data_IF_126507650426
#
_entry.id   IF_126507650426
#
_cell.length_a   1.000
_cell.length_b   1.000
_cell.length_c   1.000
_cell.angle_alpha   90.00
_cell.angle_beta   90.00
_cell.angle_gamma   90.00
#
_symmetry.space_group_name_H-M   'P 1'
#
loop_
_entity.id
_entity.type
_entity.pdbx_description
1 polymer ?
#
# COMPACT_ATOMS: atom_id res chain seq x y z
N UNK A 1 -10.80 -44.22 30.22
CA UNK A 1 -9.67 -43.88 29.04
C UNK A 1 -9.23 -42.53 29.08
N UNK A 2 -8.10 -42.20 29.47
CA UNK A 2 -7.20 -40.69 29.62
C UNK A 2 -7.12 -40.80 27.72
N UNK A 3 -7.57 -39.29 27.50
CA UNK A 3 -7.26 -38.51 26.30
C UNK A 3 -6.21 -38.14 26.25
N UNK A 4 -4.86 -38.68 25.80
CA UNK A 4 -3.47 -37.53 26.04
C UNK A 4 -3.60 -36.53 24.53
N UNK A 5 -2.84 -35.20 25.57
CA UNK A 5 -2.78 -34.39 24.78
C UNK A 5 -1.85 -34.88 23.41
N UNK A 6 -1.64 -34.86 22.61
CA UNK A 6 -0.13 -34.76 21.62
C UNK A 6 0.03 -33.16 21.38
N UNK A 7 1.44 -33.18 22.73
CA UNK A 7 2.02 -31.49 22.46
C UNK A 7 2.68 -31.67 20.78
N UNK A 8 1.98 -30.66 20.17
CA UNK A 8 3.10 -30.92 18.88
C UNK A 8 4.17 -30.71 19.40
N UNK A 9 5.51 -31.20 18.85
CA UNK A 9 6.73 -30.62 18.89
C UNK A 9 6.94 -29.30 18.57
N UNK A 10 7.34 -28.46 19.19
CA UNK A 10 7.61 -26.89 18.90
C UNK A 10 9.10 -26.81 18.27
N UNK A 11 9.11 -26.67 16.89
CA UNK A 11 10.20 -27.08 15.93
C UNK A 11 10.43 -25.16 16.19
N UNK A 12 11.84 -25.28 16.43
CA UNK A 12 12.13 -23.91 16.53
C UNK A 12 11.89 -23.42 14.72
N UNK A 13 11.55 -21.91 14.35
CA UNK A 13 11.57 -21.89 13.18
C UNK A 13 12.75 -21.75 12.64
N UNK A 14 13.27 -22.23 11.21
CA UNK A 14 14.00 -22.28 10.61
C UNK A 14 15.14 -21.15 10.02
N UNK A 15 15.96 -20.67 10.32
CA UNK A 15 16.38 -19.68 10.12
C UNK A 15 15.98 -19.11 8.51
N UNK A 16 15.55 -18.15 8.47
CA UNK A 16 14.92 -17.22 7.22
C UNK A 16 15.65 -17.20 6.37
N UNK A 17 16.51 -18.06 5.32
CA UNK A 17 17.47 -17.82 4.49
C UNK A 17 17.26 -17.39 2.90
N UNK A 18 18.32 -16.54 2.35
CA UNK A 18 17.78 -16.70 0.91
C UNK A 18 19.22 -16.11 0.28
N UNK A 19 19.33 -16.65 -1.24
CA UNK A 19 20.52 -15.81 -1.47
C UNK A 19 20.98 -14.44 -1.74
N UNK A 20 22.78 -14.12 -1.58
CA UNK A 20 22.82 -12.92 -1.51
C UNK A 20 23.24 -12.47 -2.25
N UNK A 21 22.82 -12.79 -3.56
CA UNK A 21 22.51 -12.15 -4.81
C UNK A 21 20.96 -11.63 -5.28
N UNK A 22 19.89 -11.84 -4.07
CA UNK A 22 18.70 -11.29 -4.33
C UNK A 22 18.71 -10.03 -4.43
N UNK A 23 17.44 -9.39 -5.59
CA UNK A 23 17.44 -8.28 -5.42
C UNK A 23 15.63 -7.97 -5.25
N UNK A 24 14.73 -9.36 -5.06
CA UNK A 24 13.69 -8.89 -5.11
C UNK A 24 13.18 -10.47 -4.06
N UNK A 25 12.22 -9.87 -3.20
CA UNK A 25 11.53 -10.94 -2.07
C UNK A 25 10.46 -10.23 -1.28
N UNK A 26 9.56 -11.24 -1.00
CA UNK A 26 8.44 -10.76 -0.19
C UNK A 26 8.61 -11.53 0.98
N UNK A 27 8.49 -10.63 2.24
CA UNK A 27 8.53 -10.89 3.60
C UNK A 27 6.54 -11.11 3.99
N UNK A 28 6.13 -12.24 4.54
CA UNK A 28 4.94 -11.90 5.24
C UNK A 28 4.98 -12.14 7.07
N UNK A 29 4.54 -11.02 7.78
CA UNK A 29 4.67 -11.13 9.21
C UNK A 29 3.44 -11.39 9.59
N UNK A 30 2.96 -12.40 10.63
CA UNK A 30 2.22 -13.10 11.55
C UNK A 30 2.12 -12.19 12.83
N UNK A 31 0.65 -11.14 12.88
CA UNK A 31 0.75 -10.58 13.44
C UNK A 31 -0.21 -10.49 14.54
N UNK A 32 0.12 -10.63 16.46
CA UNK A 32 -1.29 -11.07 16.82
C UNK A 32 -1.54 -9.93 18.21
N UNK A 33 -2.77 -9.32 18.28
CA UNK A 33 -2.91 -8.44 19.20
C UNK A 33 -2.91 -9.32 20.61
N UNK A 34 -2.76 -9.07 21.69
CA UNK A 34 -2.13 -9.62 22.79
C UNK A 34 -3.74 -9.26 23.62
N UNK A 35 -4.33 -8.07 23.41
CA UNK A 35 -5.92 -7.52 24.05
C UNK A 35 -6.65 -6.94 22.47
N UNK A 36 -7.95 -7.19 23.11
CA UNK A 36 -8.47 -6.32 21.75
C UNK A 36 -7.85 -4.54 21.75
N UNK A 37 -7.66 -4.56 20.05
CA UNK A 37 -7.50 -3.10 20.58
C UNK A 37 -7.78 -2.38 19.17
N UNK A 38 -7.74 -0.71 19.15
CA UNK A 38 -8.20 0.02 18.04
C UNK A 38 -6.88 0.64 17.23
N UNK A 39 -7.30 0.82 15.59
CA UNK A 39 -6.17 0.83 14.69
C UNK A 39 -6.96 2.60 14.34
N UNK A 40 -6.08 3.46 14.50
CA UNK A 40 -7.05 4.83 13.35
C UNK A 40 -6.69 4.23 12.20
N UNK A 41 -7.80 5.45 11.59
CA UNK A 41 -8.31 5.01 9.95
C UNK A 41 -7.13 5.20 9.04
N UNK A 42 -5.92 5.50 9.34
CA UNK A 42 -4.45 5.71 8.71
C UNK A 42 -3.96 4.99 9.05
N UNK A 43 -3.72 3.76 9.44
CA UNK A 43 -2.75 2.83 10.72
C UNK A 43 -1.49 2.53 9.33
N UNK A 44 -1.69 2.50 7.95
CA UNK A 44 -0.76 2.48 7.42
C UNK A 44 0.47 3.46 7.33
N UNK A 45 -0.19 4.76 7.69
CA UNK A 45 1.29 5.72 7.33
C UNK A 45 1.66 4.96 9.04
N UNK A 46 1.25 4.42 10.00
CA UNK A 46 1.94 3.97 11.30
C UNK A 46 3.16 2.74 10.73
N UNK A 47 2.39 1.98 10.45
CA UNK A 47 2.98 0.85 8.95
C UNK A 47 4.56 0.77 8.50
N UNK A 48 4.24 2.13 7.99
CA UNK A 48 5.29 2.74 6.95
C UNK A 48 7.13 3.61 7.90
N UNK A 49 6.05 4.17 8.98
CA UNK A 49 6.80 5.01 10.17
C UNK A 49 7.95 3.60 10.63
N UNK A 50 6.86 2.72 10.80
CA UNK A 50 7.47 1.88 12.06
C UNK A 50 8.39 0.97 11.39
N UNK A 51 8.70 0.57 10.04
CA UNK A 51 9.23 0.04 9.04
C UNK A 51 10.72 0.80 9.09
N UNK A 52 10.89 2.22 8.39
CA UNK A 52 11.70 3.40 8.30
C UNK A 52 12.45 3.46 9.43
N UNK A 53 11.93 3.44 11.17
CA UNK A 53 12.23 3.51 12.35
C UNK A 53 13.39 2.35 12.57
N UNK A 54 12.77 1.06 12.36
CA UNK A 54 13.65 -0.44 12.18
C UNK A 54 14.68 -0.11 11.10
N UNK A 55 14.73 0.63 9.87
CA UNK A 55 15.73 0.58 8.38
C UNK A 55 16.87 1.30 9.78
N UNK A 56 16.42 2.66 9.71
CA UNK A 56 17.03 3.93 10.57
C UNK A 56 17.69 3.74 12.20
N UNK A 57 17.05 2.31 12.68
CA UNK A 57 18.17 2.14 14.30
C UNK A 57 19.08 1.38 13.51
N UNK A 58 19.36 0.56 12.30
CA UNK A 58 20.98 -0.30 11.94
C UNK A 58 21.04 0.05 10.91
N UNK A 59 20.70 1.25 9.86
CA UNK A 59 21.06 1.83 8.45
C UNK A 59 20.46 3.20 8.57
N UNK A 60 20.91 4.31 9.81
CA UNK A 60 20.37 5.35 8.75
C UNK A 60 20.32 5.81 7.99
N UNK A 61 21.42 5.73 7.12
CA UNK A 61 21.44 6.27 5.05
C UNK A 61 20.64 5.48 4.30
N UNK A 62 20.58 4.05 4.43
CA UNK A 62 19.42 3.61 3.69
C UNK A 62 17.99 4.22 4.66
N UNK A 63 17.85 4.37 5.56
CA UNK A 63 16.62 4.84 6.16
C UNK A 63 16.44 6.48 5.25
N UNK A 64 17.24 7.52 5.43
CA UNK A 64 17.32 8.60 4.60
C UNK A 64 16.85 8.07 2.97
N UNK A 65 17.67 7.77 2.67
CA UNK A 65 17.24 7.36 1.34
C UNK A 65 16.16 6.72 0.60
N UNK A 66 15.08 5.50 1.58
CA UNK A 66 14.24 5.17 1.17
C UNK A 66 12.93 6.68 1.82
N UNK A 67 13.62 7.76 2.70
CA UNK A 67 12.15 8.20 3.17
C UNK A 67 12.14 9.88 2.03
N UNK A 68 13.44 10.13 1.66
CA UNK A 68 13.88 11.15 1.10
C UNK A 68 13.90 10.94 -0.35
N UNK A 69 14.95 9.76 -0.96
CA UNK A 69 14.90 9.53 -2.16
C UNK A 69 13.76 10.19 -3.49
N UNK A 70 13.77 10.71 -4.20
CA UNK A 70 13.18 11.68 -5.37
C UNK A 70 12.64 10.29 -6.47
N UNK A 71 13.64 9.05 -6.45
CA UNK A 71 13.35 8.31 -7.34
C UNK A 71 12.18 7.54 -6.64
N UNK A 72 11.87 5.99 -7.51
CA UNK A 72 10.65 4.90 -6.47
C UNK A 72 11.28 4.64 -5.78
N UNK A 73 10.37 4.20 -4.73
CA UNK A 73 11.00 3.47 -3.58
C UNK A 73 11.30 2.06 -4.02
N UNK A 74 12.64 1.48 -3.16
CA UNK A 74 12.83 0.45 -3.19
C UNK A 74 12.18 -0.78 -2.71
N UNK A 75 10.82 -0.53 -2.35
CA UNK A 75 9.86 -1.55 -1.21
C UNK A 75 8.85 -1.05 -1.35
N UNK A 76 7.47 -2.42 -0.88
CA UNK A 76 6.18 -2.11 -0.52
C UNK A 76 5.99 -1.85 0.99
N UNK A 77 4.74 -1.60 1.44
CA UNK A 77 3.84 -2.38 2.00
C UNK A 77 2.59 -2.42 2.02
N UNK A 78 2.17 -3.54 2.52
CA UNK A 78 0.56 -3.85 3.10
C UNK A 78 -0.07 -3.33 3.89
N UNK A 79 -1.36 -2.82 3.72
CA UNK A 79 -2.39 -2.74 4.86
C UNK A 79 -2.39 -4.29 5.57
N UNK A 80 -2.99 -4.11 6.54
CA UNK A 80 -2.96 -5.33 7.77
C UNK A 80 -4.10 -6.42 6.49
N UNK A 81 -4.30 -7.74 6.93
CA UNK A 81 -4.87 -8.50 6.20
C UNK A 81 -5.46 -9.84 7.14
N UNK A 82 -6.55 -9.56 7.61
CA UNK A 82 -7.27 -10.54 8.25
C UNK A 82 -8.59 -10.26 8.62
N UNK A 83 -9.28 -10.90 9.58
CA UNK A 83 -10.82 -10.35 10.51
C UNK A 83 -10.85 -9.01 11.13
N UNK A 84 -10.81 -8.23 10.12
CA UNK A 84 -10.96 -6.77 10.90
C UNK A 84 -12.30 -6.36 10.99
N UNK A 85 -12.94 -5.98 11.99
CA UNK A 85 -14.24 -5.50 12.35
C UNK A 85 -14.16 -3.97 12.73
N UNK A 86 -14.77 -3.49 11.71
CA UNK A 86 -15.02 -2.09 11.63
C UNK A 86 -16.37 -1.84 12.22
N UNK A 87 -16.46 -0.30 13.30
CA UNK A 87 -17.41 -0.10 14.11
C UNK A 87 -17.71 1.31 13.49
N UNK A 88 -18.05 1.81 12.70
CA UNK A 88 -17.77 3.36 11.85
C UNK A 88 -16.79 4.32 12.14
N UNK A 89 -16.31 4.55 13.33
CA UNK A 89 -15.25 5.50 14.09
C UNK A 89 -14.08 4.78 13.90
N UNK A 90 -13.83 3.59 14.41
CA UNK A 90 -12.83 2.38 14.86
C UNK A 90 -12.39 1.50 14.05
N UNK A 91 -11.42 1.45 13.80
CA UNK A 91 -11.10 0.01 13.10
C UNK A 91 -10.38 -1.17 14.76
N UNK A 92 -11.45 -2.59 14.81
CA UNK A 92 -10.79 -3.05 16.06
C UNK A 92 -10.15 -4.30 15.35
N UNK A 93 -8.69 -4.67 16.19
CA UNK A 93 -8.14 -5.78 16.04
C UNK A 93 -8.75 -6.63 17.40
N UNK A 94 -9.28 -8.01 16.94
CA UNK A 94 -9.62 -9.00 18.02
C UNK A 94 -8.41 -9.40 18.55
N UNK A 95 -8.42 -9.73 20.17
CA UNK A 95 -7.31 -10.18 20.60
C UNK A 95 -7.03 -11.86 20.16
N UNK A 96 -5.81 -12.12 20.62
CA UNK A 96 -5.53 -13.80 19.98
C UNK A 96 -5.70 -13.64 18.36
N UNK A 97 -6.24 -12.59 17.56
CA UNK A 97 -6.68 -13.08 16.03
C UNK A 97 -5.08 -12.93 14.91
N UNK A 98 -5.01 -14.00 14.39
CA UNK A 98 -4.19 -13.74 13.43
C UNK A 98 -4.20 -12.75 12.09
N UNK A 99 -3.16 -11.57 11.82
CA UNK A 99 -3.18 -10.36 10.74
C UNK A 99 -2.32 -10.62 9.85
N UNK A 100 -2.17 -10.44 8.79
CA UNK A 100 -1.12 -10.66 7.73
C UNK A 100 -0.73 -9.43 7.51
N UNK A 101 0.82 -8.86 7.59
CA UNK A 101 1.11 -7.94 7.31
C UNK A 101 2.46 -8.21 6.10
N UNK A 102 2.51 -7.55 5.38
CA UNK A 102 3.26 -7.68 3.86
C UNK A 102 4.56 -6.78 3.48
N UNK A 103 6.04 -6.88 3.49
CA UNK A 103 7.05 -6.02 3.31
C UNK A 103 7.49 -6.30 1.76
N UNK A 104 8.17 -6.22 0.87
CA UNK A 104 8.85 -6.54 -0.09
C UNK A 104 9.75 -5.75 -0.35
N UNK A 105 11.26 -6.26 -1.07
CA UNK A 105 12.15 -5.48 -1.49
C UNK A 105 12.27 -5.00 -2.74
N UNK A 106 12.96 -4.57 -3.53
CA UNK A 106 12.92 -4.13 -4.73
C UNK A 106 14.28 -3.80 -5.14
N UNK A 107 15.63 -4.15 -4.64
CA UNK A 107 16.80 -3.49 -4.69
C UNK A 107 17.77 -4.40 -3.87
N UNK A 108 18.61 -4.81 -4.38
CA UNK A 108 19.44 -5.89 -3.38
C UNK A 108 20.18 -4.69 -1.89
N UNK A 109 20.14 -3.59 -2.23
CA UNK A 109 20.28 -2.71 -0.90
C UNK A 109 19.23 -3.34 0.14
N UNK A 110 18.36 -2.98 -0.34
CA UNK A 110 17.14 -3.35 0.84
C UNK A 110 16.75 -5.09 1.23
N UNK A 111 16.87 -5.45 0.35
CA UNK A 111 17.18 -7.03 0.48
C UNK A 111 18.58 -7.74 1.79
N UNK A 112 18.96 -6.66 1.53
CA UNK A 112 20.70 -7.40 2.37
C UNK A 112 20.28 -6.73 4.20
N UNK A 113 19.64 -5.57 4.12
CA UNK A 113 19.03 -5.12 5.04
C UNK A 113 17.76 -6.01 5.61
N UNK A 114 17.21 -6.36 4.82
CA UNK A 114 15.74 -6.87 5.49
C UNK A 114 16.30 -8.69 5.98
N UNK A 115 18.07 -8.82 5.31
CA UNK A 115 18.57 -10.45 6.01
C UNK A 115 19.07 -10.33 7.48
N UNK A 116 18.88 -9.20 7.74
CA UNK A 116 20.00 -8.95 8.98
C UNK A 116 18.95 -8.77 9.71
N UNK A 117 17.82 -7.76 9.43
CA UNK A 117 16.67 -7.29 9.93
C UNK A 117 15.74 -8.59 10.76
N UNK A 118 15.40 -9.82 9.31
CA UNK A 118 15.03 -10.69 10.77
C UNK A 118 15.40 -11.52 11.35
N UNK A 119 17.06 -11.50 11.42
CA UNK A 119 17.72 -12.24 12.18
C UNK A 119 17.19 -11.19 13.64
N UNK A 120 17.41 -10.13 14.07
CA UNK A 120 17.26 -9.90 15.23
C UNK A 120 16.04 -8.47 14.91
N UNK A 121 14.27 -9.16 14.91
CA UNK A 121 13.34 -9.17 14.84
C UNK A 121 12.79 -7.64 16.09
N UNK A 122 11.97 -7.13 16.43
CA UNK A 122 11.73 -6.83 17.75
C UNK A 122 10.27 -7.82 17.87
N UNK A 123 10.23 -7.98 18.71
CA UNK A 123 9.32 -8.71 19.58
C UNK A 123 7.86 -8.29 19.07
N UNK A 124 7.18 -6.62 19.16
CA UNK A 124 6.32 -6.05 19.10
C UNK A 124 6.25 -5.29 17.93
N UNK A 125 5.39 -4.90 16.96
CA UNK A 125 4.92 -3.91 16.37
C UNK A 125 4.46 -2.78 16.67
N UNK A 126 5.22 -1.34 17.41
CA UNK A 126 3.96 -0.52 17.66
C UNK A 126 3.21 0.25 16.86
N UNK A 127 1.95 0.13 16.54
CA UNK A 127 1.20 1.10 15.92
C UNK A 127 0.62 1.52 17.42
N UNK A 128 1.06 2.90 17.72
CA UNK A 128 0.39 3.52 19.24
C UNK A 128 -0.03 3.13 19.69
N UNK A 129 -1.47 2.88 20.00
CA UNK A 129 -1.96 2.45 20.94
C UNK A 129 -2.13 0.66 20.58
N UNK A 130 -1.78 0.14 19.48
CA UNK A 130 -2.46 -0.73 19.23
C UNK A 130 -0.58 -2.15 18.97
N UNK A 131 -0.24 -2.22 20.31
CA UNK A 131 0.77 -3.23 19.70
C UNK A 131 0.74 -4.78 19.58
N UNK A 132 1.18 -5.02 18.15
CA UNK A 132 1.40 -6.43 17.52
C UNK A 132 2.15 -7.24 17.75
N UNK A 133 2.34 -8.55 18.15
CA UNK A 133 3.42 -9.88 18.58
C UNK A 133 3.71 -10.07 17.38
N UNK A 134 4.62 -9.83 16.97
CA UNK A 134 5.41 -10.99 15.76
C UNK A 134 5.61 -12.32 16.25
N UNK A 135 4.88 -13.00 15.94
CA UNK A 135 4.79 -14.38 15.74
C UNK A 135 5.09 -14.90 15.15
N UNK A 136 5.74 -14.88 13.83
CA UNK A 136 5.62 -15.47 12.55
C UNK A 136 6.87 -14.79 11.83
N UNK A 137 7.68 -14.79 11.04
CA UNK A 137 7.97 -14.33 9.32
C UNK A 137 8.13 -15.57 8.79
N UNK A 138 7.64 -15.04 7.31
CA UNK A 138 7.93 -16.01 6.28
C UNK A 138 7.86 -15.75 4.76
N UNK A 139 8.69 -16.25 3.84
CA UNK A 139 9.08 -15.92 2.26
C UNK A 139 6.99 -15.70 1.90
N UNK A 140 7.04 -14.86 1.52
CA UNK A 140 5.87 -14.85 1.12
C UNK A 140 5.88 -14.73 -0.82
N UNK A 141 6.94 -14.13 -1.28
CA UNK A 141 7.12 -14.10 -2.62
C UNK A 141 8.60 -14.73 -2.62
N UNK A 142 9.23 -15.38 -3.68
CA UNK A 142 10.48 -16.17 -3.39
C UNK A 142 11.45 -15.11 -3.62
N UNK A 143 12.94 -15.03 -3.26
CA UNK A 143 13.61 -14.63 -3.76
C UNK A 143 13.85 -14.48 -4.91
N UNK A 144 14.38 -13.73 -6.16
CA UNK A 144 14.58 -13.82 -7.38
C UNK A 144 15.81 -12.67 -7.64
N UNK A 145 15.70 -12.19 -8.96
CA UNK A 145 16.73 -11.21 -9.50
C UNK A 145 16.27 -10.83 -11.12
N UNK A 146 15.73 -9.56 -11.31
CA UNK A 146 15.35 -8.76 -12.24
C UNK A 146 16.10 -9.56 -13.39
N UNK A 147 16.88 -9.97 -13.67
CA UNK A 147 17.13 -11.09 -14.66
C UNK A 147 16.73 -12.33 -14.58
N UNK A 148 16.55 -13.01 -13.13
CA UNK A 148 15.70 -13.99 -13.64
C UNK A 148 14.32 -14.02 -14.07
N UNK A 149 13.78 -13.22 -13.87
CA UNK A 149 12.60 -12.63 -14.16
C UNK A 149 12.55 -12.55 -15.42
N UNK A 150 13.54 -11.79 -16.22
CA UNK A 150 13.55 -11.32 -17.67
C UNK A 150 13.62 -12.95 -18.13
N UNK A 151 15.03 -13.62 -17.78
CA UNK A 151 14.76 -15.22 -18.55
C UNK A 151 14.31 -16.45 -18.35
N UNK A 152 12.82 -15.77 -17.29
CA UNK A 152 12.24 -17.26 -17.15
C UNK A 152 10.95 -17.10 -18.36
N UNK A 153 10.25 -18.41 -18.58
CA UNK A 153 9.33 -18.79 -19.87
C UNK A 153 8.18 -17.76 -19.76
N UNK A 154 8.22 -17.30 -20.68
CA UNK A 154 7.21 -16.82 -21.40
C UNK A 154 5.88 -16.77 -21.16
N UNK A 155 5.30 -16.32 -20.27
CA UNK A 155 3.84 -16.42 -20.61
C UNK A 155 2.76 -15.49 -20.90
N UNK A 156 2.14 -15.87 -22.18
CA UNK A 156 1.37 -15.13 -22.45
C UNK A 156 -0.02 -14.54 -22.12
N UNK A 157 -0.01 -15.01 -21.18
CA UNK A 157 -1.39 -14.77 -20.24
C UNK A 157 -0.84 -14.42 -18.54
N UNK A 158 -1.32 -12.96 -18.13
CA UNK A 158 -2.00 -13.18 -16.87
C UNK A 158 -3.06 -12.60 -16.30
N UNK A 159 -3.41 -13.28 -14.98
CA UNK A 159 -4.09 -13.01 -14.09
C UNK A 159 -3.80 -12.21 -12.96
N UNK A 160 -4.00 -10.89 -12.78
CA UNK A 160 -3.73 -9.88 -11.67
C UNK A 160 -4.98 -9.55 -11.07
N UNK A 161 -4.63 -10.34 -9.20
CA UNK A 161 -5.55 -9.29 -8.53
C UNK A 161 -5.03 -8.60 -7.10
N UNK A 162 -5.80 -7.53 -7.46
CA UNK A 162 -5.77 -5.95 -6.57
C UNK A 162 -6.38 -6.21 -5.23
N UNK A 163 -5.48 -6.71 -4.24
CA UNK A 163 -5.60 -7.05 -2.85
C UNK A 163 -5.93 -5.40 -2.39
N UNK A 164 -5.92 -4.43 -2.63
CA UNK A 164 -5.75 -3.22 -1.84
C UNK A 164 -6.04 -2.17 -2.94
N UNK A 165 -6.69 -0.83 -2.90
CA UNK A 165 -7.21 0.34 -3.40
C UNK A 165 -6.10 0.15 -4.32
N UNK A 166 -6.27 0.18 -5.97
CA UNK A 166 -5.16 0.52 -6.92
C UNK A 166 -6.00 1.96 -7.83
N UNK A 167 -4.54 2.83 -8.07
CA UNK A 167 -5.08 3.85 -8.46
C UNK A 167 -3.84 4.50 -9.73
N UNK A 168 -4.08 5.29 -10.49
CA UNK A 168 -2.94 5.93 -11.53
C UNK A 168 -3.52 7.08 -11.13
N UNK A 169 -2.26 8.09 -12.26
CA UNK A 169 -2.69 9.46 -12.45
C UNK A 169 -2.86 9.64 -13.61
N UNK A 170 -4.21 10.29 -13.87
CA UNK A 170 -4.20 10.83 -15.50
C UNK A 170 -4.32 12.28 -15.35
N UNK A 171 -4.02 13.00 -16.30
CA UNK A 171 -4.07 14.78 -15.91
C UNK A 171 -4.83 15.28 -15.26
N UNK A 172 -3.45 15.06 -14.36
CA UNK A 172 -3.92 15.50 -12.60
C UNK A 172 -4.67 14.78 -11.49
N UNK A 173 -5.94 14.45 -12.26
CA UNK A 173 -7.24 13.09 -11.67
C UNK A 173 -6.16 11.66 -11.00
N UNK A 174 -7.18 11.11 -10.12
CA UNK A 174 -7.33 9.71 -10.09
C UNK A 174 -7.90 8.94 -11.15
N UNK A 175 -7.17 8.42 -11.75
CA UNK A 175 -7.48 7.17 -12.50
C UNK A 175 -7.66 5.76 -11.74
N UNK A 176 -8.87 5.14 -11.62
CA UNK A 176 -9.35 3.95 -10.93
C UNK A 176 -9.74 2.89 -12.01
N UNK A 177 -8.84 2.63 -13.38
CA UNK A 177 -9.10 1.95 -14.08
C UNK A 177 -7.61 0.91 -14.51
N UNK A 178 -7.37 -0.51 -14.81
CA UNK A 178 -6.60 -1.11 -15.37
C UNK A 178 -6.57 -1.39 -16.92
N UNK A 179 -6.06 -0.02 -17.23
CA UNK A 179 -5.75 -0.51 -18.44
C UNK A 179 -4.53 -0.39 -18.74
N UNK A 180 -3.96 -1.15 -19.98
CA UNK A 180 -2.68 -2.53 -19.97
C UNK A 180 -1.88 -1.45 -19.79
N UNK A 181 -1.74 0.28 -20.38
CA UNK A 181 -0.82 0.83 -20.84
C UNK A 181 -0.43 1.41 -19.15
N UNK A 182 -1.20 1.79 -18.48
CA UNK A 182 -1.10 2.34 -17.25
C UNK A 182 -0.62 1.35 -16.05
N UNK A 183 -1.46 -0.25 -16.22
CA UNK A 183 -0.63 -0.91 -15.49
C UNK A 183 0.94 -1.40 -15.26
N UNK A 184 0.82 -1.66 -17.35
CA UNK A 184 2.71 -2.20 -17.37
C UNK A 184 3.79 -0.79 -17.13
N UNK A 185 3.23 0.71 -17.25
CA UNK A 185 4.27 1.69 -17.35
C UNK A 185 4.69 1.78 -15.69
N UNK A 186 3.12 1.27 -14.74
CA UNK A 186 3.22 1.16 -12.93
C UNK A 186 4.88 0.29 -12.67
N UNK A 187 4.82 -1.03 -13.44
CA UNK A 187 5.98 -1.76 -13.32
C UNK A 187 7.27 -1.38 -14.06
N UNK A 188 7.08 -1.06 -15.15
CA UNK A 188 8.04 -0.53 -15.82
C UNK A 188 8.83 0.59 -15.15
N UNK A 189 8.50 1.87 -14.67
CA UNK A 189 9.30 2.48 -13.90
C UNK A 189 10.05 2.07 -12.94
N UNK A 190 9.17 0.96 -12.06
CA UNK A 190 10.31 0.29 -10.58
C UNK A 190 11.44 -0.55 -11.33
N UNK A 191 11.09 -0.84 -12.67
CA UNK A 191 12.05 -1.79 -13.85
C UNK A 191 13.47 -0.91 -14.06
N UNK A 192 12.54 -0.04 -14.76
CA UNK A 192 14.17 1.08 -15.06
C UNK A 192 14.75 1.32 -14.00
N UNK A 193 14.60 2.18 -12.81
CA UNK A 193 15.20 2.46 -11.59
C UNK A 193 15.86 1.04 -11.14
N UNK A 194 15.37 0.05 -11.27
CA UNK A 194 15.92 -0.83 -10.37
C UNK A 194 17.06 -2.27 -10.88
N UNK A 195 16.45 -2.20 -11.99
CA UNK A 195 16.89 -3.60 -12.75
C UNK A 195 18.43 -3.42 -13.19
N UNK A 196 19.04 -2.42 -13.51
CA UNK A 196 19.97 -1.86 -14.19
C UNK A 196 19.73 -2.69 -15.83
N UNK A 197 18.37 -2.72 -16.09
CA UNK A 197 18.19 -3.14 -17.46
C UNK A 197 17.16 -2.01 -18.22
N UNK A 198 16.97 -0.93 -18.45
CA UNK A 198 16.41 0.16 -18.46
C UNK A 198 15.67 -0.02 -19.99
N UNK A 199 14.56 -0.09 -20.29
CA UNK A 199 13.74 -0.14 -21.52
C UNK A 199 13.44 1.56 -22.01
N UNK A 200 12.83 2.16 -23.65
CA UNK A 200 12.43 2.62 -23.35
C UNK A 200 11.16 2.58 -23.25
N UNK A 201 10.44 3.97 -22.23
CA UNK A 201 9.00 3.81 -22.50
C UNK A 201 7.92 3.95 -23.19
N UNK A 202 8.24 4.85 -23.84
CA UNK A 202 7.44 5.33 -24.85
C UNK A 202 6.94 4.40 -25.96
N UNK A 203 8.03 3.32 -26.81
CA UNK A 203 7.77 2.25 -27.04
C UNK A 203 7.25 1.05 -26.87
N UNK A 204 7.67 0.65 -25.52
CA UNK A 204 7.44 -0.32 -25.23
C UNK A 204 5.36 -0.38 -24.56
N UNK A 205 5.64 1.24 -24.14
CA UNK A 205 3.94 1.31 -24.15
C UNK A 205 3.11 1.46 -24.99
N UNK A 206 3.63 1.96 -26.13
CA UNK A 206 2.82 1.82 -27.43
C UNK A 206 2.37 0.77 -28.24
N UNK A 207 3.51 -0.70 -28.04
CA UNK A 207 3.95 -1.75 -28.52
C UNK A 207 2.52 -2.68 -27.02
N UNK A 208 2.47 -2.08 -25.55
CA UNK A 208 1.39 -2.51 -24.34
C UNK A 208 -0.29 -2.45 -24.98
N UNK A 209 -0.28 -0.91 -25.57
CA UNK A 209 -1.84 -0.61 -26.28
C UNK A 209 -1.81 -1.41 -27.94
N UNK A 210 -1.36 -1.86 -28.78
CA UNK A 210 -1.40 -2.40 -29.59
C UNK A 210 -1.92 -3.86 -29.14
N UNK A 211 -0.99 -4.23 -28.42
CA UNK A 211 -1.12 -6.23 -28.74
C UNK A 211 -1.27 -6.44 -27.35
N UNK A 212 -1.66 -5.60 -25.94
CA UNK A 212 -2.57 -6.70 -24.53
C UNK A 212 -3.45 -6.39 -24.24
N UNK A 213 -4.41 -7.36 -24.67
CA UNK A 213 -5.86 -7.88 -24.80
C UNK A 213 -6.27 -7.59 -23.19
N UNK A 214 -7.64 -6.85 -22.90
CA UNK A 214 -8.08 -7.51 -21.25
C UNK A 214 -9.01 -8.53 -21.77
N UNK A 215 -8.72 -9.56 -21.44
CA UNK A 215 -9.92 -10.90 -21.81
C UNK A 215 -10.51 -10.88 -21.04
N UNK A 216 -10.69 -11.02 -19.59
CA UNK A 216 -11.65 -10.47 -18.38
C UNK A 216 -11.14 -9.63 -17.04
N UNK A 217 -12.46 -8.88 -16.78
CA UNK A 217 -12.15 -7.72 -15.83
C UNK A 217 -13.60 -7.75 -14.71
N UNK A 218 -12.94 -7.86 -13.60
CA UNK A 218 -14.19 -7.83 -12.27
C UNK A 218 -13.08 -6.68 -11.20
N UNK A 219 -14.37 -5.25 -11.34
CA UNK A 219 -13.56 -4.39 -10.53
C UNK A 219 -14.80 -3.81 -9.84
N UNK A 220 -14.04 -3.29 -8.38
CA UNK A 220 -14.97 -2.38 -7.96
C UNK A 220 -14.17 -0.95 -7.14
N UNK A 221 -15.02 -0.11 -7.42
CA UNK A 221 -14.52 0.96 -7.00
C UNK A 221 -14.55 1.49 -5.28
N UNK A 222 -13.93 2.37 -4.91
CA UNK A 222 -14.05 3.10 -3.75
C UNK A 222 -12.85 3.88 -3.24
N UNK A 223 -13.23 4.97 -2.60
CA UNK A 223 -12.17 6.33 -2.01
C UNK A 223 -11.88 5.81 -1.00
N UNK A 224 -10.58 5.72 -0.60
CA UNK A 224 -9.52 5.95 0.52
C UNK A 224 -8.74 6.39 0.83
N UNK A 225 -8.79 6.46 2.12
CA UNK A 225 -7.92 7.45 2.88
C UNK A 225 -6.13 7.36 2.19
N UNK A 226 -5.07 8.08 2.09
CA UNK A 226 -3.56 7.87 1.25
C UNK A 226 -3.16 8.00 1.68
N UNK A 227 -2.05 7.95 2.66
CA UNK A 227 -0.64 8.80 3.28
C UNK A 227 -1.11 9.85 3.97
N UNK A 228 -0.65 10.57 4.81
CA UNK A 228 -0.14 11.81 5.75
C UNK A 228 -1.47 12.81 5.47
N UNK A 229 -1.96 12.76 3.94
CA UNK A 229 -3.03 13.60 3.46
C UNK A 229 -3.84 13.35 2.00
N UNK A 230 -5.26 13.69 2.14
CA UNK A 230 -6.08 13.10 0.73
C UNK A 230 -6.58 11.58 1.23
N UNK A 231 -7.39 11.88 -0.66
CA UNK A 231 -7.96 10.54 -0.41
C UNK A 231 -7.61 10.55 -1.77
N UNK A 232 -7.72 8.73 -1.93
CA UNK A 232 -7.53 7.84 -3.35
C UNK A 232 -8.92 7.35 -3.75
N UNK A 233 -9.15 8.01 -5.20
CA UNK A 233 -10.18 7.01 -5.69
C UNK A 233 -9.59 5.80 -6.30
N UNK A 234 -9.92 4.41 -6.19
CA UNK A 234 -9.23 3.71 -6.63
C UNK A 234 -9.62 2.34 -7.19
N UNK A 235 -8.96 1.21 -7.54
CA UNK A 235 -10.04 -0.39 -7.53
C UNK A 235 -9.30 -1.07 -7.09
N UNK A 236 -10.11 -2.22 -6.73
CA UNK A 236 -9.34 -3.75 -6.00
C UNK A 236 -10.57 -4.50 -7.14
N UNK A 237 -10.00 -5.91 -7.12
CA UNK A 237 -10.21 -6.81 -7.77
C UNK A 237 -9.59 -7.43 -8.37
N UNK A 238 -10.01 -8.03 -10.14
CA UNK A 238 -9.01 -8.53 -10.79
C UNK A 238 -9.08 -8.29 -12.23
N UNK A 239 -7.91 -8.44 -13.00
CA UNK A 239 -8.07 -8.43 -14.68
C UNK A 239 -7.39 -9.64 -14.96
N UNK A 240 -7.86 -10.03 -16.54
CA UNK A 240 -6.87 -11.21 -16.70
C UNK A 240 -6.47 -10.29 -18.13
N UNK A 241 -5.12 -10.83 -18.91
CA UNK A 241 -4.32 -10.24 -19.75
C UNK A 241 -4.00 -11.04 -20.62
N UNK A 242 -3.61 -10.71 -22.01
CA UNK A 242 -3.63 -11.83 -22.60
C UNK A 242 -2.49 -10.88 -24.17
N UNK A 243 -1.27 -11.68 -24.55
CA UNK A 243 -0.87 -11.32 -25.89
C UNK A 243 -1.76 -11.09 -26.99
N UNK A 244 -1.80 -10.70 -27.98
CA UNK A 244 -2.50 -10.80 -28.94
C UNK A 244 -1.59 -12.22 -29.91
N UNK A 245 -1.88 -12.57 -31.09
CA UNK A 245 -1.14 -13.26 -31.78
C UNK A 245 -0.04 -12.84 -32.84
N UNK A 246 -0.14 -11.52 -33.04
CA UNK A 246 0.82 -10.43 -33.58
C UNK A 246 2.30 -9.87 -32.75
N UNK A 247 1.75 -9.76 -31.37
CA UNK A 247 2.62 -9.53 -30.62
C UNK A 247 4.38 -9.99 -30.64
N UNK A 248 4.33 -12.04 -31.57
CA UNK A 248 5.29 -11.90 -31.36
C UNK A 248 6.78 -11.46 -32.48
N UNK A 249 5.92 -10.75 -33.38
CA UNK A 249 6.93 -9.81 -34.10
C UNK A 249 8.10 -9.09 -33.28
N UNK A 250 7.34 -8.65 -31.95
CA UNK A 250 8.78 -7.91 -31.11
C UNK A 250 9.07 -8.89 -30.25
N UNK A 251 9.75 -9.83 -29.44
CA UNK A 251 9.76 -11.20 -28.76
C UNK A 251 10.00 -10.42 -27.65
N UNK A 252 10.87 -9.60 -27.79
CA UNK A 252 11.85 -8.96 -26.86
C UNK A 252 10.82 -7.63 -25.53
N UNK A 253 10.04 -7.31 -26.37
CA UNK A 253 8.35 -6.62 -25.59
C UNK A 253 8.00 -8.11 -25.09
N UNK A 254 7.47 -9.13 -25.57
CA UNK A 254 6.67 -10.41 -25.17
C UNK A 254 7.44 -10.58 -23.71
N UNK A 255 8.70 -10.95 -23.88
CA UNK A 255 9.63 -11.43 -22.80
C UNK A 255 9.36 -10.38 -21.87
N UNK A 256 9.40 -8.71 -21.82
CA UNK A 256 9.21 -7.60 -20.93
C UNK A 256 8.11 -8.07 -20.32
N UNK A 257 7.28 -8.49 -21.20
CA UNK A 257 5.51 -8.38 -20.50
C UNK A 257 5.33 -9.27 -19.67
N UNK A 258 6.24 -10.40 -20.22
CA UNK A 258 6.70 -11.88 -18.92
C UNK A 258 6.84 -11.72 -17.67
N UNK A 259 8.50 -10.73 -17.69
CA UNK A 259 8.91 -10.56 -16.48
C UNK A 259 8.14 -9.22 -15.89
N UNK A 260 7.79 -8.12 -16.39
CA UNK A 260 6.81 -7.11 -15.38
C UNK A 260 5.24 -8.06 -15.27
N UNK A 261 5.14 -9.14 -15.78
CA UNK A 261 3.48 -9.09 -14.86
C UNK A 261 4.20 -10.28 -13.75
N UNK A 262 5.37 -11.05 -13.66
CA UNK A 262 5.71 -11.78 -12.16
C UNK A 262 6.63 -10.49 -11.27
N UNK A 263 6.90 -9.47 -11.87
CA UNK A 263 7.23 -7.83 -11.20
C UNK A 263 6.54 -8.13 -10.32
N UNK A 264 4.92 -7.97 -11.07
CA UNK A 264 3.53 -7.20 -9.80
C UNK A 264 3.24 -7.47 -8.78
N UNK A 265 3.79 -9.05 -8.52
CA UNK A 265 3.21 -9.14 -6.41
C UNK A 265 4.64 -8.48 -6.04
N UNK A 266 5.45 -8.25 -6.03
CA UNK A 266 6.67 -7.50 -5.74
C UNK A 266 6.55 -5.90 -5.51
N UNK A 267 6.15 -5.17 -6.43
CA UNK A 267 6.11 -3.97 -6.65
C UNK A 267 4.87 -3.48 -6.62
N UNK A 268 3.84 -4.20 -6.82
CA UNK A 268 2.60 -3.36 -6.72
C UNK A 268 2.39 -2.95 -7.64
N UNK A 269 1.06 -2.40 -7.75
CA UNK A 269 0.48 -1.40 -9.14
C UNK A 269 0.17 0.08 -8.78
N UNK A 270 0.28 1.11 -9.13
CA UNK A 270 0.21 2.28 -9.47
C UNK A 270 0.94 2.80 -8.43
N UNK A 271 0.43 3.86 -7.23
CA UNK A 271 0.92 4.72 -6.43
C UNK A 271 0.62 4.28 -5.05
N UNK A 272 1.75 5.16 -4.26
CA UNK A 272 1.18 4.95 -3.03
C UNK A 272 1.53 3.19 -2.23
N UNK A 273 2.24 2.43 -3.46
CA UNK A 273 2.59 0.74 -2.93
C UNK A 273 3.56 0.95 -1.13
N UNK A 274 4.45 1.72 -0.86
CA UNK A 274 4.67 2.12 0.63
C UNK A 274 3.24 2.25 1.79
N UNK A 275 2.40 2.74 1.55
CA UNK A 275 1.35 3.17 2.49
C UNK A 275 -0.11 1.98 2.10
N UNK A 276 0.89 0.88 2.09
CA UNK A 276 -0.61 -0.02 1.80
C UNK A 276 -1.36 -0.25 0.87
N UNK A 277 -1.37 0.26 -0.41
CA UNK A 277 -2.32 0.71 -2.03
C UNK A 277 -1.61 -0.53 -2.85
N UNK A 278 -1.93 -0.39 -4.06
CA UNK A 278 -1.47 -1.38 -5.11
C UNK A 278 -1.14 -2.80 -4.74
N UNK A 279 -1.93 -3.43 -3.51
CA UNK A 279 -0.62 -4.39 -3.53
C UNK A 279 -1.82 -5.51 -4.20
N UNK A 280 -0.67 -6.25 -5.32
CA UNK A 280 -0.90 -6.90 -6.40
C UNK A 280 -0.49 -8.72 -6.27
N UNK A 281 -1.54 -9.51 -6.94
CA UNK A 281 -1.11 -11.20 -6.43
C UNK A 281 -1.45 -11.62 -7.93
N UNK A 282 -0.09 -12.62 -8.27
CA UNK A 282 -1.28 -13.19 -9.64
C UNK A 282 -2.38 -14.18 -9.08
N UNK A 283 -2.73 -14.73 -10.14
CA UNK A 283 -4.05 -15.29 -9.97
C UNK A 283 -5.33 -14.77 -10.39
N UNK A 284 -6.76 -15.61 -10.67
CA UNK A 284 -7.99 -14.78 -11.02
C UNK A 284 -8.40 -15.07 -9.26
N UNK A 285 -9.54 -14.29 -9.07
CA UNK A 285 -10.32 -14.68 -8.13
C UNK A 285 -11.21 -13.47 -8.20
N UNK A 286 -12.17 -14.03 -8.15
CA UNK A 286 -13.84 -13.52 -8.14
C UNK A 286 -14.33 -12.95 -6.91
N UNK A 287 -13.51 -13.26 -5.82
CA UNK A 287 -13.77 -13.53 -4.60
C UNK A 287 -13.62 -11.26 -4.49
N UNK A 288 -14.82 -10.70 -3.92
CA UNK A 288 -14.30 -9.47 -4.13
C UNK A 288 -13.16 -9.28 -2.38
N UNK A 289 -12.47 -8.71 -2.52
CA UNK A 289 -11.57 -8.49 -1.53
C UNK A 289 -12.60 -7.98 -0.27
N UNK A 290 -12.72 -8.61 1.30
CA UNK A 290 -13.32 -8.25 2.04
C UNK A 290 -12.93 -7.45 1.96
N UNK A 291 -13.78 -6.30 2.19
CA UNK A 291 -14.35 -4.48 2.80
C UNK A 291 -13.36 -4.41 4.12
N UNK A 292 -12.49 -3.60 3.85
CA UNK A 292 -12.15 -2.89 5.29
C UNK A 292 -12.20 -1.40 4.75
N UNK A 293 -13.68 -1.03 3.89
CA UNK A 293 -14.40 -0.02 3.69
C UNK A 293 -14.79 0.99 4.76
N UNK A 294 -15.67 0.76 5.30
CA UNK A 294 -16.43 1.62 5.82
C UNK A 294 -15.82 2.63 6.84
N UNK A 295 -14.83 2.29 7.76
CA UNK A 295 -14.42 3.57 8.59
C UNK A 295 -13.55 4.72 7.48
N UNK A 296 -12.34 4.06 6.95
CA UNK A 296 -11.65 5.00 5.66
C UNK A 296 -12.52 5.54 4.89
N UNK A 297 -13.56 4.71 4.10
CA UNK A 297 -14.12 5.28 3.06
C UNK A 297 -15.29 6.10 3.63
N UNK A 298 -16.13 5.96 5.08
CA UNK A 298 -17.13 7.47 5.78
C UNK A 298 -15.84 8.48 5.74
N UNK A 299 -15.08 8.13 6.47
CA UNK A 299 -13.57 9.29 6.48
C UNK A 299 -13.14 10.14 5.48
N UNK A 300 -13.26 9.24 4.03
CA UNK A 300 -12.67 10.07 3.30
C UNK A 300 -13.94 10.67 2.52
N UNK A 301 -15.26 10.33 2.76
CA UNK A 301 -16.52 11.20 2.08
C UNK A 301 -16.64 12.20 2.91
N UNK A 302 -16.50 11.96 4.59
CA UNK A 302 -17.03 12.91 5.42
C UNK A 302 -16.04 14.23 5.16
N UNK A 303 -14.18 14.08 5.07
CA UNK A 303 -13.29 15.13 4.00
C UNK A 303 -13.81 15.99 3.31
N UNK A 304 -14.41 14.96 2.21
CA UNK A 304 -14.45 15.75 0.96
C UNK A 304 -15.64 16.50 0.83
N UNK A 305 -16.55 16.25 1.81
CA UNK A 305 -18.24 16.88 2.01
C UNK A 305 -17.35 18.10 2.91
N UNK A 306 -16.93 18.23 3.64
CA UNK A 306 -16.24 19.19 4.88
C UNK A 306 -15.61 20.30 4.21
N UNK A 307 -14.57 19.81 3.08
CA UNK A 307 -13.76 20.50 1.96
C UNK A 307 -14.96 21.11 1.11
N UNK A 308 -15.67 20.71 0.36
CA UNK A 308 -16.70 21.41 -0.46
C UNK A 308 -17.26 22.68 0.14
N UNK A 309 -17.62 22.10 1.11
CA UNK A 309 -18.87 23.11 2.12
C UNK A 309 -17.71 24.27 2.82
N UNK A 310 -16.35 23.80 3.02
CA UNK A 310 -15.46 24.79 3.59
C UNK A 310 -15.19 25.86 2.26
N UNK A 311 -14.79 25.13 1.09
CA UNK A 311 -14.44 26.12 -0.19
C UNK A 311 -15.89 26.73 -0.87
N UNK A 312 -16.72 26.41 -0.43
CA UNK A 312 -17.96 27.54 -1.16
C UNK A 312 -17.98 28.56 -0.04
N UNK A 313 -18.03 28.85 1.17
CA UNK A 313 -17.77 29.73 1.93
C UNK A 313 -16.38 30.81 1.76
N UNK A 314 -15.54 30.35 1.09
CA UNK A 314 -14.75 31.34 0.85
C UNK A 314 -14.47 32.24 -0.26
N UNK A 315 -15.29 33.15 0.43
CA UNK A 315 -15.06 34.57 -0.87
C UNK A 315 -13.96 35.67 -1.81
N UNK A 316 -13.14 34.26 -1.84
CA UNK A 316 -12.25 34.39 -2.65
C UNK A 316 -11.42 32.81 -3.04
N UNK A 317 -12.46 32.60 -4.23
CA UNK A 317 -12.09 31.47 -5.22
C UNK A 317 -10.91 31.73 -6.03
N UNK A 318 -10.03 30.75 -5.53
CA UNK A 318 -8.64 30.87 -6.38
C UNK A 318 -7.57 30.81 -6.52
N UNK A 319 -7.32 30.63 -4.81
CA UNK A 319 -5.46 30.19 -5.09
C UNK A 319 -5.38 29.10 -3.74
N UNK A 320 -4.13 28.24 -4.42
CA UNK A 320 -3.80 26.95 -3.93
C UNK A 320 -3.80 26.76 -2.59
N UNK A 321 -3.34 27.88 -1.62
CA UNK A 321 -3.16 28.25 -0.48
C UNK A 321 -4.87 28.30 0.26
N UNK A 322 -5.80 28.38 -0.13
CA UNK A 322 -7.11 28.84 -0.08
C UNK A 322 -7.91 27.56 0.17
N UNK A 323 -7.43 26.67 -0.70
CA UNK A 323 -8.39 25.16 -1.12
C UNK A 323 -6.97 23.99 -0.08
N UNK A 324 -5.48 24.63 0.21
CA UNK A 324 -5.09 23.79 0.82
C UNK A 324 -5.50 23.85 2.98
N UNK A 325 -6.10 24.90 2.85
CA UNK A 325 -6.53 25.33 4.58
C UNK A 325 -7.45 24.75 4.62
N UNK A 326 -8.57 24.90 3.63
CA UNK A 326 -10.23 24.15 3.34
C UNK A 326 -9.89 22.70 3.47
N UNK A 327 -9.26 21.91 2.72
CA UNK A 327 -8.74 20.48 3.34
C UNK A 327 -8.11 20.21 4.62
N UNK A 328 -7.28 20.98 4.95
CA UNK A 328 -6.77 20.81 6.17
C UNK A 328 -8.03 21.01 7.65
N UNK A 329 -8.81 22.05 7.07
CA UNK A 329 -9.99 21.99 8.63
C UNK A 329 -10.63 20.91 8.39
N UNK A 330 -10.93 20.40 7.48
CA UNK A 330 -12.13 19.21 6.64
C UNK A 330 -11.40 17.83 7.08
N UNK A 331 -10.22 17.61 7.19
CA UNK A 331 -9.63 16.76 7.67
C UNK A 331 -9.41 16.45 8.94
N UNK A 332 -9.24 17.85 9.71
CA UNK A 332 -8.90 18.00 11.16
C UNK A 332 -10.41 17.55 12.22
N UNK A 333 -11.40 18.45 11.48
CA UNK A 333 -12.68 18.53 11.96
C UNK A 333 -13.40 16.48 11.94
N UNK A 334 -13.39 16.00 10.11
CA UNK A 334 -13.69 14.61 10.39
C UNK A 334 -13.00 13.74 11.00
N UNK A 335 -11.42 13.94 11.53
CA UNK A 335 -10.70 13.44 12.63
C UNK A 335 -11.32 13.44 13.73
N UNK A 336 -11.48 14.48 13.98
CA UNK A 336 -12.25 14.78 15.69
C UNK A 336 -13.43 14.37 15.70
N UNK A 337 -14.03 14.05 15.04
CA UNK A 337 -15.91 13.53 14.40
C UNK A 337 -15.96 12.05 14.82
N UNK A 338 -14.55 11.48 14.34
CA UNK A 338 -14.64 9.92 14.17
C UNK A 338 -13.62 9.30 15.76
N UNK A 339 -13.76 10.72 16.67
CA UNK A 339 -13.23 10.45 17.94
C UNK A 339 -11.32 10.65 18.30
N UNK A 340 -10.66 10.62 17.42
CA UNK A 340 -9.31 11.40 17.38
C UNK A 340 -8.98 12.48 18.07
N UNK A 341 -8.17 12.60 19.32
CA UNK A 341 -7.45 13.45 20.17
C UNK A 341 -6.99 14.51 19.32
N UNK A 342 -7.13 15.61 19.31
CA UNK A 342 -6.12 16.56 18.73
C UNK A 342 -4.62 16.69 19.31
N UNK A 343 -4.36 15.91 19.68
CA UNK A 343 -2.74 15.77 20.13
C UNK A 343 -2.24 14.81 18.91
N UNK A 344 -3.36 13.60 18.65
CA UNK A 344 -2.76 12.53 17.56
C UNK A 344 -2.79 13.28 16.17
N UNK A 345 -3.52 14.14 15.90
CA UNK A 345 -4.04 14.91 14.90
C UNK A 345 -3.06 15.45 14.48
N UNK A 346 -2.35 16.13 15.91
CA UNK A 346 -1.40 17.30 15.41
C UNK A 346 0.04 16.67 15.35
N UNK A 347 0.02 15.56 15.84
CA UNK A 347 1.17 14.61 15.89
C UNK A 347 1.36 14.41 14.28
N UNK A 348 0.32 13.50 14.11
CA UNK A 348 -0.16 13.06 12.27
C UNK A 348 0.42 13.72 11.12
N UNK A 349 -0.26 14.88 11.63
CA UNK A 349 -0.18 16.25 10.43
C UNK A 349 1.08 17.14 10.42
N UNK A 350 1.78 16.98 11.70
CA UNK A 350 3.08 17.84 11.95
C UNK A 350 3.17 19.46 12.04
N UNK A 351 1.60 19.63 12.57
CA UNK A 351 1.45 20.71 12.84
C UNK A 351 1.42 20.93 14.77
N UNK A 352 1.76 22.02 14.90
CA UNK A 352 1.48 22.81 16.20
C UNK A 352 -0.08 22.43 16.74
N UNK A 353 0.26 21.86 18.28
CA UNK A 353 -1.11 21.56 18.66
C UNK A 353 -2.43 22.68 19.04
N UNK A 354 -1.81 23.85 19.03
CA UNK A 354 -2.64 25.21 18.84
C UNK A 354 -2.99 25.53 17.61
N UNK A 355 -2.32 25.02 16.65
CA UNK A 355 -3.06 25.30 15.15
C UNK A 355 -4.37 24.37 15.11
N UNK A 356 -3.67 23.28 15.63
CA UNK A 356 -5.11 22.37 15.21
C UNK A 356 -5.97 22.62 15.94
N UNK A 357 -5.92 22.73 16.87
CA UNK A 357 -7.32 23.64 17.97
C UNK A 357 -8.16 24.54 16.80
N UNK A 358 -7.12 25.47 17.08
CA UNK A 358 -7.60 26.53 16.27
C UNK A 358 -8.44 25.88 15.18
N UNK A 359 -8.03 25.81 13.74
CA UNK A 359 -8.58 25.08 12.62
C UNK A 359 -9.71 24.79 13.37
N UNK A 360 -10.03 23.19 14.48
CA UNK A 360 -11.30 23.08 14.28
C UNK A 360 -12.35 23.97 15.00
N UNK A 361 -11.82 25.09 15.72
CA UNK A 361 -12.61 25.77 16.18
C UNK A 361 -13.26 26.68 14.97
N UNK A 362 -12.50 27.24 14.18
CA UNK A 362 -12.94 27.65 12.89
C UNK A 362 -13.76 27.19 11.93
N UNK A 363 -13.51 25.92 11.55
CA UNK A 363 -14.19 24.27 10.59
C UNK A 363 -15.65 23.99 11.97
N UNK A 364 -15.55 24.15 13.12
CA UNK A 364 -17.06 24.10 13.30
C UNK A 364 -17.84 25.08 13.56
N UNK A 365 -17.34 26.61 14.15
CA UNK A 365 -17.77 27.75 13.24
C UNK A 365 -18.28 28.05 12.08
N UNK A 366 -17.64 27.72 11.43
CA UNK A 366 -18.12 27.66 9.61
C UNK A 366 -19.15 26.58 9.60
N UNK A 367 -19.20 25.42 9.88
CA UNK A 367 -20.49 24.69 9.96
C UNK A 367 -22.09 25.53 10.77
N UNK A 368 -21.76 25.53 12.27
CA UNK A 368 -22.46 26.45 12.48
C UNK A 368 -23.65 27.48 12.16
N UNK A 369 -22.56 28.05 11.02
CA UNK A 369 -23.44 29.38 9.63
C UNK A 369 -24.33 29.02 8.89
N UNK A 370 -25.34 27.29 9.35
CA UNK A 370 -25.87 26.93 8.37
C UNK A 370 -27.08 26.25 8.95
N UNK A 371 -27.39 26.50 10.02
CA UNK A 371 -28.52 26.22 10.94
C UNK A 371 -28.58 27.91 11.67
#
# INVERSE_FOLDING_TARGET
MLRRSQKKPNIPPSPLTWPPDTELIGLEFELVPAKDCYLFPQYTIGLHAWFLQQVGSTDPELSAYLHDGESEKPFTISALNGEIISSGRQIQLSANTSYRWYVTALSNRVQQWMAQWVENLPEVLELKNAPLQIRSVKIAHPPTTYKQLLESELNETFALKFLSPTSFRRKGHHFPLPVPANVFHSYLRRWNDFSGMSVDQDDFLAWVDDYILITRCQLTTAKVLAGKKGAVTGFTGAIELSLAKNAAKQPEFGQLFSALGKLAPYCGTGHKTTFGLGQTRLGWSSQVVQDIPDVQTVLAKRIEDLTQIFKARRKRTGGERADEIASKWATILARREMGESLQVVAEDLEMPYETVKTYVKLARRALKSEE
#
